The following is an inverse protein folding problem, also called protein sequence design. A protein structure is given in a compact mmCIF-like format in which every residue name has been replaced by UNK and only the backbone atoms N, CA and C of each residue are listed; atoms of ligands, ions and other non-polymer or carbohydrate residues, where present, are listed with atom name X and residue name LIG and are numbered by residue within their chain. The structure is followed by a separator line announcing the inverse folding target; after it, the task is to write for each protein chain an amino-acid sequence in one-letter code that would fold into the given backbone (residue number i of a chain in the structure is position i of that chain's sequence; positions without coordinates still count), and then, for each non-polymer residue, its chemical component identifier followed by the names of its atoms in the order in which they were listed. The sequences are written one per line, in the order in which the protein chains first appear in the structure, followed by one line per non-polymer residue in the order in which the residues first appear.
data_IF_984270454448
#
_entry.id   IF_984270454448
#
_cell.length_a   1.000
_cell.length_b   1.000
_cell.length_c   1.000
_cell.angle_alpha   90.00
_cell.angle_beta   90.00
_cell.angle_gamma   90.00
#
_symmetry.space_group_name_H-M   'P 1'
#
loop_
_entity.id
_entity.type
_entity.pdbx_description
1 polymer ?
#
# COMPACT_ATOMS: atom_id res chain seq x y z
N UNK A 1 -0.37 13.69 12.76
CA UNK A 1 0.66 12.88 12.44
C UNK A 1 0.46 11.62 11.91
N UNK A 2 1.64 11.05 11.78
CA UNK A 2 1.92 9.68 11.30
C UNK A 2 3.62 9.29 11.32
N UNK A 3 2.85 8.01 11.50
CA UNK A 3 4.42 6.65 11.62
C UNK A 3 5.04 6.37 10.55
N UNK A 4 6.65 6.99 10.05
CA UNK A 4 7.24 6.19 9.08
C UNK A 4 8.35 5.39 9.33
N UNK A 5 8.04 4.33 8.58
CA UNK A 5 8.98 3.02 8.29
C UNK A 5 9.89 3.32 7.02
N UNK A 6 11.05 3.60 7.02
CA UNK A 6 11.88 3.30 5.89
C UNK A 6 12.96 2.39 5.51
N UNK A 7 12.83 1.53 4.48
CA UNK A 7 12.84 0.16 3.93
C UNK A 7 14.24 0.37 3.29
N UNK A 8 14.04 1.11 2.32
CA UNK A 8 15.25 1.27 1.53
C UNK A 8 15.28 2.71 0.61
N UNK A 9 16.02 3.33 -0.33
CA UNK A 9 16.23 4.71 -0.50
C UNK A 9 16.16 3.74 -2.24
N UNK A 10 15.94 4.71 -3.29
CA UNK A 10 16.10 4.94 -4.92
C UNK A 10 17.29 5.62 -4.83
N UNK A 11 17.82 5.50 -6.29
CA UNK A 11 19.01 6.34 -6.81
C UNK A 11 19.03 7.77 -6.85
N UNK A 12 17.42 8.11 -6.76
CA UNK A 12 17.39 9.59 -6.76
C UNK A 12 16.99 10.27 -5.05
N UNK A 13 17.65 9.83 -4.03
CA UNK A 13 17.55 9.58 -2.96
C UNK A 13 15.54 9.66 -2.32
N UNK A 14 14.84 9.55 -2.87
CA UNK A 14 13.25 8.95 -2.61
C UNK A 14 13.39 7.82 -1.51
N UNK A 15 13.14 8.09 -0.17
CA UNK A 15 12.72 6.96 0.74
C UNK A 15 11.39 5.63 0.40
N UNK A 16 12.05 4.70 0.25
CA UNK A 16 10.67 3.46 0.20
C UNK A 16 10.37 3.01 1.10
N UNK A 17 9.08 2.96 1.45
CA UNK A 17 9.05 2.69 3.19
C UNK A 17 7.10 2.36 3.48
N UNK A 18 7.06 2.17 4.13
CA UNK A 18 5.65 2.40 5.13
C UNK A 18 5.14 3.69 6.13
N UNK A 19 4.23 3.85 5.18
CA UNK A 19 3.10 4.98 6.80
C UNK A 19 2.27 4.50 6.80
N UNK A 20 1.83 4.72 8.44
CA UNK A 20 0.80 4.23 8.78
C UNK A 20 0.33 5.45 10.01
N UNK A 21 -0.99 5.74 9.78
CA UNK A 21 -1.90 7.02 11.08
C UNK A 21 -1.48 6.70 12.18
N UNK A 22 -2.01 7.45 13.09
CA UNK A 22 -2.04 7.71 14.19
C UNK A 22 -2.95 6.75 14.60
N UNK A 23 -3.97 6.58 14.01
CA UNK A 23 -4.91 5.25 14.21
C UNK A 23 -4.65 4.43 13.93
N UNK A 24 -3.75 4.06 13.24
CA UNK A 24 -3.28 2.47 12.72
C UNK A 24 -3.23 1.87 11.65
N UNK A 25 -4.28 3.23 10.62
CA UNK A 25 -4.34 3.02 9.54
C UNK A 25 -2.86 2.46 8.24
N UNK A 26 -2.84 1.50 7.09
CA UNK A 26 -1.92 1.84 6.78
C UNK A 26 -1.75 2.75 5.29
N UNK A 27 -1.34 3.88 4.96
CA UNK A 27 -1.58 4.31 3.49
C UNK A 27 -1.43 3.61 2.17
N UNK A 28 -0.88 2.20 2.43
CA UNK A 28 -0.67 1.42 1.09
C UNK A 28 -2.09 1.06 1.37
N UNK A 29 -2.34 0.48 2.17
CA UNK A 29 -3.87 -0.09 2.30
C UNK A 29 -5.12 0.29 1.88
N UNK A 30 -5.17 1.70 2.45
CA UNK A 30 -6.07 2.56 2.00
C UNK A 30 -6.44 3.38 0.85
N UNK A 31 -4.91 3.47 0.18
CA UNK A 31 -5.42 3.82 -1.67
C UNK A 31 -5.40 2.47 -2.05
N UNK A 32 -4.91 1.63 -1.60
CA UNK A 32 -5.38 0.16 -2.29
C UNK A 32 -7.19 -0.52 -2.54
N UNK A 33 -7.40 0.05 -1.78
CA UNK A 33 -8.79 -0.41 -1.12
C UNK A 33 -10.02 0.27 -1.86
N UNK A 34 -9.35 1.36 -1.98
CA UNK A 34 -10.01 2.79 -2.51
C UNK A 34 -9.90 2.39 -4.31
N UNK A 35 -9.04 1.86 -4.78
CA UNK A 35 -9.22 1.18 -6.00
C UNK A 35 -7.75 2.32 -6.80
N UNK A 36 -7.56 2.87 -5.65
CA UNK A 36 -6.40 4.64 -6.42
C UNK A 36 -5.18 4.03 -6.66
N UNK A 37 -4.24 2.66 -5.99
CA UNK A 37 -3.17 2.06 -6.48
C UNK A 37 -3.00 0.49 -6.85
N UNK A 38 -1.99 -0.21 -7.37
CA UNK A 38 -2.24 -0.98 -7.84
C UNK A 38 -0.90 -1.94 -6.49
N UNK A 39 -1.06 -3.46 -6.33
CA UNK A 39 -0.28 -3.95 -5.50
C UNK A 39 1.43 -4.73 -5.95
N UNK A 40 2.10 -3.31 -5.85
CA UNK A 40 3.12 -3.82 -6.85
C UNK A 40 4.40 -5.19 -5.54
N UNK A 41 4.93 -5.79 -6.27
CA UNK A 41 5.70 -7.05 -6.31
C UNK A 41 6.51 -6.72 -4.73
N UNK A 42 6.83 -5.52 -4.98
CA UNK A 42 7.86 -5.37 -3.92
C UNK A 42 7.21 -5.39 -2.17
N UNK A 43 5.53 -5.52 -2.43
CA UNK A 43 4.94 -5.71 -1.65
C UNK A 43 5.07 -6.68 -0.57
N UNK A 44 5.67 -8.01 -1.16
CA UNK A 44 5.73 -9.70 -0.79
C UNK A 44 6.69 -9.34 0.24
N UNK A 45 6.16 -10.07 1.31
CA UNK A 45 6.89 -10.30 2.57
C UNK A 45 6.58 -8.75 3.85
N UNK A 46 5.81 -8.20 3.39
CA UNK A 46 4.90 -6.95 3.99
C UNK A 46 3.72 -8.37 5.04
N UNK A 47 3.93 -7.43 6.17
CA UNK A 47 2.75 -8.04 7.32
C UNK A 47 1.53 -7.74 6.95
N UNK A 48 1.11 -7.30 5.89
CA UNK A 48 -0.18 -6.94 5.59
C UNK A 48 -0.21 -7.54 4.14
N UNK A 49 0.49 -7.79 3.44
CA UNK A 49 0.64 -8.69 2.05
C UNK A 49 -0.91 -9.28 1.50
N UNK A 50 -1.34 -10.11 2.09
CA UNK A 50 -2.50 -10.58 1.77
C UNK A 50 -3.93 -9.42 1.97
N UNK A 51 -3.68 -8.82 2.89
CA UNK A 51 -5.02 -7.51 3.10
C UNK A 51 -4.72 -6.57 1.74
N UNK A 52 -3.39 -6.43 0.98
CA UNK A 52 -3.56 -6.31 -0.20
C UNK A 52 -3.99 -6.53 -1.00
N UNK A 53 -3.70 -7.76 -1.40
CA UNK A 53 -4.51 -8.12 -2.45
C UNK A 53 -5.77 -8.79 -2.51
N UNK A 54 -6.19 -8.61 -1.19
CA UNK A 54 -7.73 -9.39 -0.98
C UNK A 54 -8.52 -7.28 -1.62
N UNK A 55 -7.77 -6.64 -1.06
CA UNK A 55 -8.40 -5.20 -1.90
C UNK A 55 -8.26 -4.91 -2.96
N UNK A 56 -7.24 -5.32 -3.51
CA UNK A 56 -6.97 -5.43 -5.19
C UNK A 56 -8.37 -6.26 -5.37
N UNK A 57 -8.23 -7.60 -5.82
CA UNK A 57 -9.06 -8.33 -6.39
C UNK A 57 -10.55 -7.85 -5.96
N UNK A 58 -10.78 -7.08 -4.84
CA UNK A 58 -12.55 -6.73 -5.06
C UNK A 58 -12.54 -5.65 -5.33
N UNK A 59 -11.39 -4.49 -5.61
CA UNK A 59 -11.85 -3.45 -6.69
C UNK A 59 -11.65 -3.79 -8.25
N UNK A 60 -10.60 -4.89 -8.47
CA UNK A 60 -10.98 -5.52 -9.78
C UNK A 60 -12.43 -5.80 -10.41
N UNK A 61 -13.10 -6.66 -9.32
CA UNK A 61 -14.41 -7.43 -9.71
C UNK A 61 -15.39 -6.51 -9.79
N UNK A 62 -15.39 -5.00 -8.96
CA UNK A 62 -16.05 -4.33 -8.44
C UNK A 62 -15.97 -2.86 -9.94
N UNK A 63 -14.88 -3.30 -10.74
CA UNK A 63 -13.80 -1.77 -11.34
C UNK A 63 -14.10 -0.58 -11.05
N UNK A 64 -13.34 0.00 -9.87
CA UNK A 64 -13.12 0.86 -9.20
C UNK A 64 -11.84 1.09 -9.31
N UNK A 65 -11.89 2.52 -9.46
CA UNK A 65 -10.65 3.13 -9.58
C UNK A 65 -10.07 3.01 -10.97
N UNK A 66 -8.64 2.77 -11.44
CA UNK A 66 -7.87 2.15 -11.99
C UNK A 66 -7.68 0.59 -12.29
N UNK A 67 -9.13 -0.03 -11.77
CA UNK A 67 -9.41 -1.44 -11.97
C UNK A 67 -10.76 -1.43 -13.25
#
# INVERSE_FOLDING_TARGET
DVFVEVESMDRGGNFIGRLTTVDGNSASFMLVQAGLAKVHESAYGAPNYKQLIEAEEKCRKERIGVW
#
